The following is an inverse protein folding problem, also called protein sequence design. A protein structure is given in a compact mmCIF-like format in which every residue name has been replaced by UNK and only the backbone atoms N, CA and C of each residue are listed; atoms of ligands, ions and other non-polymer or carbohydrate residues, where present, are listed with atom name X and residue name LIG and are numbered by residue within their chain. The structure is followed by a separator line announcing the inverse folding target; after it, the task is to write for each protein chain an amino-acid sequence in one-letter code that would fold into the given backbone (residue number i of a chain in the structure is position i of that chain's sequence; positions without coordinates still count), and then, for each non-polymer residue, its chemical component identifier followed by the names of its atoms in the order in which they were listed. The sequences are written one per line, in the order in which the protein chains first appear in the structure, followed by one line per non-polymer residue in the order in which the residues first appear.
data_IF_764465146972
#
_entry.id   IF_764465146972
#
_cell.length_a   1.000
_cell.length_b   1.000
_cell.length_c   1.000
_cell.angle_alpha   90.00
_cell.angle_beta   90.00
_cell.angle_gamma   90.00
#
_symmetry.space_group_name_H-M   'P 1'
#
loop_
_entity.id
_entity.type
_entity.pdbx_description
1 polymer ?
#
# COMPACT_ATOMS: atom_id res chain seq x y z
N UNK A 1 3.09 0.31 -1.80
CA UNK A 1 2.70 -0.91 -0.92
C UNK A 1 3.88 -2.26 -0.78
N UNK A 2 3.82 -2.75 0.22
CA UNK A 2 5.10 -3.77 -0.28
C UNK A 2 4.52 -5.12 1.32
N UNK A 3 5.14 -6.45 1.02
CA UNK A 3 5.45 -7.26 1.68
C UNK A 3 6.54 -7.60 2.34
N UNK A 4 6.44 -8.79 3.43
CA UNK A 4 7.86 -9.51 3.56
C UNK A 4 8.11 -10.77 3.04
N UNK A 5 8.99 -10.80 2.25
CA UNK A 5 9.69 -12.75 2.65
C UNK A 5 9.78 -13.19 3.29
N UNK A 6 10.03 -14.39 3.40
CA UNK A 6 10.55 -15.36 4.20
C UNK A 6 11.46 -15.14 5.42
N UNK A 7 12.62 -14.15 4.66
CA UNK A 7 14.01 -13.41 5.69
C UNK A 7 13.61 -12.27 6.02
N UNK A 8 12.17 -11.88 6.16
CA UNK A 8 11.84 -10.60 6.24
C UNK A 8 12.48 -9.51 5.90
N UNK A 9 12.23 -9.60 4.51
CA UNK A 9 13.30 -8.60 3.53
C UNK A 9 11.50 -7.88 2.39
N UNK A 10 12.31 -6.70 2.90
CA UNK A 10 11.12 -5.41 1.58
C UNK A 10 10.41 -5.89 0.42
N UNK A 11 9.61 -6.60 -0.37
CA UNK A 11 9.77 -7.33 -1.52
C UNK A 11 8.20 -6.51 -1.93
N UNK A 12 8.06 -5.90 -3.48
CA UNK A 12 7.01 -5.70 -4.08
C UNK A 12 5.93 -6.81 -3.87
N UNK A 13 4.63 -6.27 -3.19
CA UNK A 13 3.46 -7.25 -3.62
C UNK A 13 3.25 -7.49 -4.94
N UNK A 14 2.25 -8.80 -5.17
CA UNK A 14 2.77 -9.27 -6.79
C UNK A 14 1.55 -8.21 -7.50
N UNK A 15 1.96 -8.33 -8.57
CA UNK A 15 1.12 -7.70 -9.61
C UNK A 15 0.84 -8.51 -10.81
N UNK A 16 -0.38 -8.30 -11.60
CA UNK A 16 -0.17 -8.87 -13.25
C UNK A 16 0.56 -7.93 -13.85
N UNK A 17 1.18 -9.21 -14.96
CA UNK A 17 2.08 -8.19 -15.79
C UNK A 17 3.49 -7.70 -14.90
N UNK A 18 3.88 -8.12 -14.18
CA UNK A 18 4.97 -7.73 -13.17
C UNK A 18 5.14 -6.27 -13.23
N UNK A 19 4.39 -5.05 -13.06
CA UNK A 19 4.55 -4.10 -13.34
C UNK A 19 3.82 -3.21 -11.74
N UNK A 20 4.61 -3.21 -11.32
CA UNK A 20 4.63 -2.24 -10.16
C UNK A 20 3.85 -1.23 -9.60
N UNK A 21 3.40 -0.48 -11.06
CA UNK A 21 2.44 0.64 -11.37
C UNK A 21 0.94 -0.08 -11.34
N UNK A 22 0.81 -0.89 -11.38
CA UNK A 22 -0.67 -1.58 -11.29
C UNK A 22 -1.49 -1.73 -10.26
N UNK A 23 -0.22 -1.88 -9.07
CA UNK A 23 -1.04 -1.49 -7.45
C UNK A 23 -1.55 -0.35 -7.62
N UNK A 24 -1.50 0.66 -8.12
CA UNK A 24 -2.16 2.02 -8.20
C UNK A 24 -0.82 2.30 -7.12
N UNK A 25 -1.79 3.40 -5.79
CA UNK A 25 -1.35 3.96 -4.80
C UNK A 25 -0.37 5.47 -5.48
N UNK A 26 -1.08 5.90 -6.39
CA UNK A 26 -0.71 7.45 -6.37
C UNK A 26 -2.00 8.34 -5.84
N UNK A 27 -1.86 9.79 -5.60
CA UNK A 27 -2.55 10.02 -5.16
C UNK A 27 -3.53 10.43 -5.93
N UNK A 28 -4.59 10.39 -5.84
CA UNK A 28 -5.67 11.44 -6.85
C UNK A 28 -6.08 12.88 -6.21
N UNK A 29 -5.86 13.49 -6.40
CA UNK A 29 -5.56 14.96 -5.81
C UNK A 29 -7.20 15.45 -5.91
N UNK A 30 -7.88 14.87 -6.84
CA UNK A 30 -9.45 15.82 -7.11
C UNK A 30 -10.14 14.79 -5.84
N UNK A 31 -10.31 13.32 -5.77
CA UNK A 31 -10.84 12.67 -4.83
C UNK A 31 -10.11 12.13 -3.79
N UNK A 32 -9.06 12.86 -3.63
CA UNK A 32 -8.51 13.08 -2.40
C UNK A 32 -8.64 11.70 -1.87
N UNK A 33 -7.63 10.59 -2.39
CA UNK A 33 -7.60 9.59 -1.97
C UNK A 33 -6.57 8.67 -2.81
N UNK A 34 -6.07 7.45 -1.94
CA UNK A 34 -5.42 6.66 -2.50
C UNK A 34 -6.37 5.38 -2.69
N UNK A 35 -5.75 4.62 -4.14
CA UNK A 35 -6.12 3.53 -4.06
C UNK A 35 -4.73 2.17 -4.62
N UNK A 36 -5.46 1.03 -3.68
CA UNK A 36 -4.54 -0.02 -4.02
C UNK A 36 -5.27 -0.85 -4.78
N UNK A 37 -4.68 -2.07 -5.92
CA UNK A 37 -5.20 -2.93 -6.42
C UNK A 37 -4.31 -3.79 -6.01
N UNK A 38 -4.97 -4.58 -5.17
CA UNK A 38 -4.46 -6.02 -4.95
C UNK A 38 -4.81 -7.60 -5.46
N UNK A 39 -5.67 -7.51 -6.34
CA UNK A 39 -5.99 -8.45 -6.88
C UNK A 39 -4.88 -9.88 -7.05
N UNK A 40 -3.93 -10.00 -7.55
CA UNK A 40 -3.33 -10.86 -7.99
C UNK A 40 -2.59 -11.24 -6.65
N UNK A 41 -2.42 -10.23 -5.87
CA UNK A 41 -1.59 -11.27 -4.41
C UNK A 41 -2.55 -12.05 -3.74
N UNK A 42 -3.82 -11.27 -3.52
CA UNK A 42 -4.99 -12.12 -2.41
C UNK A 42 -5.18 -13.15 -3.18
N UNK A 43 -5.16 -13.35 -4.65
CA UNK A 43 -5.33 -14.41 -5.38
C UNK A 43 -4.29 -15.38 -5.34
N UNK A 44 -3.26 -15.29 -5.37
CA UNK A 44 -2.24 -16.01 -5.04
C UNK A 44 -1.70 -16.38 -3.36
N UNK A 45 -2.43 -15.61 -2.13
CA UNK A 45 -2.79 -16.11 -1.18
C UNK A 45 -3.52 -17.31 -0.86
N UNK A 46 -4.62 -17.23 -1.19
CA UNK A 46 -5.69 -17.81 -1.89
C UNK A 46 -5.58 -19.37 -2.38
N UNK A 47 -4.62 -18.87 -3.31
CA UNK A 47 -4.51 -20.34 -4.68
C UNK A 47 -3.07 -20.89 -3.61
N UNK A 48 -2.79 -20.19 -2.42
CA UNK A 48 -1.48 -21.01 -1.91
C UNK A 48 -0.20 -20.66 -2.43
N UNK A 49 -0.02 -19.52 -3.59
CA UNK A 49 1.27 -19.75 -4.06
C UNK A 49 1.84 -18.95 -3.46
N UNK A 50 1.35 -18.10 -2.46
CA UNK A 50 2.23 -17.09 -2.12
C UNK A 50 1.43 -17.05 -0.14
N UNK A 51 2.86 -17.04 0.30
CA UNK A 51 2.73 -16.59 2.07
C UNK A 51 2.28 -15.38 2.65
N UNK A 52 2.27 -14.70 3.38
CA UNK A 52 1.52 -13.57 3.82
C UNK A 52 2.75 -13.64 5.42
N UNK A 53 3.82 -12.81 5.42
CA UNK A 53 4.65 -12.69 6.10
C UNK A 53 4.20 -10.98 6.87
N UNK A 54 3.23 -10.66 6.49
CA UNK A 54 3.26 -8.91 6.47
C UNK A 54 3.04 -8.04 5.56
N UNK A 55 2.26 -7.44 5.77
CA UNK A 55 1.81 -6.72 4.09
C UNK A 55 1.61 -5.24 4.66
N UNK A 56 2.45 -4.13 4.21
CA UNK A 56 2.22 -2.59 4.77
C UNK A 56 2.23 -1.43 3.89
N UNK A 57 1.61 -0.67 4.03
CA UNK A 57 1.31 0.54 3.50
C UNK A 57 1.88 1.77 3.90
N UNK A 58 2.92 2.42 3.07
CA UNK A 58 3.81 3.63 3.55
C UNK A 58 3.79 4.53 2.39
N UNK A 59 4.32 5.20 2.74
CA UNK A 59 4.62 6.53 1.73
C UNK A 59 5.99 6.76 0.94
N UNK A 60 6.31 6.57 0.25
CA UNK A 60 7.36 6.40 -0.65
C UNK A 60 7.56 7.44 -1.33
N UNK A 61 8.65 8.02 -1.87
CA UNK A 61 9.32 9.32 -2.94
C UNK A 61 8.92 8.39 -4.12
N UNK A 62 8.12 9.52 -5.31
CA UNK A 62 8.46 8.93 -6.31
C UNK A 62 9.56 8.63 -7.26
N UNK A 63 10.84 8.92 -6.32
CA UNK A 63 11.79 8.61 -7.32
C UNK A 63 12.21 7.56 -6.60
N UNK A 64 11.68 7.17 -5.79
CA UNK A 64 12.09 5.92 -5.23
C UNK A 64 11.56 4.50 -5.85
N UNK A 65 11.09 4.49 -7.34
CA UNK A 65 10.58 3.58 -7.99
C UNK A 65 10.87 2.42 -8.19
N UNK A 66 12.09 2.19 -8.28
CA UNK A 66 12.84 0.78 -8.25
C UNK A 66 13.55 0.23 -6.73
N UNK A 67 13.38 0.37 -5.67
CA UNK A 67 13.70 0.03 -4.58
C UNK A 67 13.32 0.45 -3.18
N UNK A 68 12.73 -0.65 -2.53
CA UNK A 68 11.93 -0.40 -1.40
C UNK A 68 12.14 -0.13 -0.45
N UNK A 69 12.87 1.19 -0.56
CA UNK A 69 13.88 1.70 0.10
C UNK A 69 14.54 1.01 1.39
N UNK A 70 15.67 0.11 0.53
CA UNK A 70 16.75 -0.50 1.61
C UNK A 70 17.53 0.23 2.90
N UNK A 71 17.76 1.75 2.24
CA UNK A 71 18.03 2.61 3.20
C UNK A 71 17.38 3.75 3.51
N UNK A 72 17.54 4.84 3.95
CA UNK A 72 16.60 5.93 4.80
C UNK A 72 16.61 6.88 3.54
N UNK A 73 15.42 7.47 3.65
CA UNK A 73 15.17 8.54 2.33
C UNK A 73 15.27 9.74 3.03
N UNK A 74 15.74 11.19 2.75
CA UNK A 74 15.54 12.19 2.90
C UNK A 74 14.37 12.58 2.33
N UNK A 75 13.76 12.19 1.42
CA UNK A 75 12.49 12.63 0.28
C UNK A 75 11.36 11.52 0.81
N UNK A 76 11.31 10.96 1.86
CA UNK A 76 9.96 9.81 2.37
C UNK A 76 9.73 10.52 3.71
N UNK A 77 8.60 10.64 4.22
CA UNK A 77 8.09 10.83 5.49
C UNK A 77 8.37 9.66 6.69
N UNK A 78 9.34 9.43 7.41
CA UNK A 78 9.56 8.33 8.14
C UNK A 78 8.36 7.65 9.14
N UNK A 79 6.91 8.78 8.96
CA UNK A 79 6.17 7.96 9.90
C UNK A 79 4.83 8.95 9.51
N UNK A 80 3.75 7.79 8.88
CA UNK A 80 2.44 8.19 8.57
C UNK A 80 1.73 8.62 10.18
N UNK A 81 1.45 9.78 10.60
CA UNK A 81 -0.18 10.10 11.29
C UNK A 81 -1.43 9.99 10.91
N UNK A 82 -1.49 9.11 10.91
CA UNK A 82 -2.90 8.62 10.63
C UNK A 82 -4.21 8.93 11.39
N UNK A 83 -4.74 10.24 11.36
CA UNK A 83 -5.67 10.28 12.32
C UNK A 83 -7.09 9.87 12.15
N UNK A 84 -7.15 8.61 12.14
CA UNK A 84 -8.36 7.39 12.45
C UNK A 84 -8.84 7.69 13.40
N UNK A 85 -10.24 8.27 13.15
CA UNK A 85 -11.34 7.63 14.38
C UNK A 85 -11.53 9.54 15.20
N UNK A 86 -10.68 10.19 14.78
CA UNK A 86 -11.44 11.65 15.65
C UNK A 86 -12.98 11.74 15.67
N UNK A 87 -13.54 11.63 16.39
CA UNK A 87 -14.88 12.03 16.92
C UNK A 87 -14.95 12.91 17.21
N UNK A 88 -14.40 13.76 16.78
CA UNK A 88 -14.69 15.70 16.50
C UNK A 88 -13.47 16.20 16.06
N UNK A 89 -13.38 15.37 14.56
CA UNK A 89 -12.32 16.65 14.01
C UNK A 89 -12.49 17.64 13.49
N UNK A 90 -11.28 18.69 13.62
CA UNK A 90 -12.25 19.63 13.82
C UNK A 90 -12.31 20.21 11.98
N UNK A 91 -12.52 21.10 11.54
CA UNK A 91 -12.50 21.76 9.89
C UNK A 91 -11.42 22.07 9.24
N UNK A 92 -10.88 21.11 8.50
CA UNK A 92 -9.17 21.55 8.41
C UNK A 92 -8.64 20.44 8.91
N UNK A 93 -8.89 19.38 9.72
CA UNK A 93 -8.11 18.14 9.83
C UNK A 93 -8.38 16.96 8.82
N UNK A 94 -7.05 16.47 8.50
CA UNK A 94 -7.06 15.39 6.97
C UNK A 94 -7.58 13.94 7.79
N UNK A 95 -8.57 13.53 8.76
CA UNK A 95 -8.82 11.95 8.60
C UNK A 95 -8.93 11.18 7.24
N UNK A 96 -7.92 10.17 8.05
CA UNK A 96 -8.08 9.07 6.73
C UNK A 96 -9.37 7.76 7.12
N UNK A 97 -9.68 7.41 6.47
CA UNK A 97 -10.99 6.35 6.19
C UNK A 97 -10.54 5.08 5.44
N UNK A 98 -10.10 4.13 5.86
CA UNK A 98 -10.11 2.70 5.37
C UNK A 98 -10.98 2.20 4.38
N UNK A 99 -11.49 1.67 2.89
CA UNK A 99 -12.80 1.25 2.49
C UNK A 99 -11.62 0.36 1.60
N UNK A 100 -12.75 -0.89 2.31
CA UNK A 100 -12.11 -2.42 1.56
C UNK A 100 -13.48 -2.90 0.45
N UNK A 101 -13.00 -2.87 -0.53
CA UNK A 101 -14.22 -3.18 -1.98
C UNK A 101 -13.66 -4.72 -1.94
N UNK A 102 -14.44 -6.02 -2.06
CA UNK A 102 -14.16 -7.08 -2.42
C UNK A 102 -15.32 -7.70 -3.57
N UNK A 103 -14.96 -8.25 -4.29
CA UNK A 103 -15.79 -9.08 -5.32
C UNK A 103 -15.47 -10.53 -5.14
N UNK A 104 -16.55 -11.52 -4.51
CA UNK A 104 -15.95 -12.68 -5.18
C UNK A 104 -15.81 -13.12 -6.33
N UNK A 105 -15.09 -13.77 -6.92
CA UNK A 105 -15.07 -14.42 -8.07
C UNK A 105 -15.40 -15.73 -7.94
N UNK A 106 -16.31 -15.81 -9.00
CA UNK A 106 -17.27 -17.58 -8.86
C UNK A 106 -16.12 -18.39 -9.83
#
# INVERSE_FOLDING_TARGET
LYRYDIAEQRVFVEVNNNDPAAIGGYFDAIKRQYVFNVTAYIQNIIAKKTKDYGTFIAPIPISAASNLLTSPSLGSAARSVIGAYRKNAVVGERTMRLNLYYTKVK
#
